data_IF_529733182341
#
_entry.id   IF_529733182341
#
_cell.length_a   1.000
_cell.length_b   1.000
_cell.length_c   1.000
_cell.angle_alpha   90.00
_cell.angle_beta   90.00
_cell.angle_gamma   90.00
#
_symmetry.space_group_name_H-M   'P 1'
#
loop_
_entity.id
_entity.type
_entity.pdbx_description
1 polymer ?
#
# COMPACT_ATOMS: atom_id res chain seq x y z
N UNK A 1 1.74 -1.61 26.31
CA UNK A 1 1.24 -1.28 25.11
C UNK A 1 2.45 -0.97 24.26
N UNK A 2 2.80 -2.10 23.50
CA UNK A 2 3.82 -2.05 22.91
C UNK A 2 4.03 -0.43 21.53
N UNK A 3 5.19 -0.07 22.06
CA UNK A 3 5.10 1.24 21.19
C UNK A 3 6.01 1.06 20.04
N UNK A 4 5.35 1.71 18.75
CA UNK A 4 5.66 1.20 17.16
C UNK A 4 6.60 2.89 17.43
N UNK A 5 7.33 2.77 16.51
CA UNK A 5 8.47 3.56 15.88
C UNK A 5 7.87 3.88 14.49
N UNK A 6 7.46 3.25 14.35
CA UNK A 6 6.73 3.42 12.93
C UNK A 6 6.10 4.46 12.46
N UNK A 7 6.63 5.24 11.82
CA UNK A 7 5.72 7.00 11.33
C UNK A 7 4.72 6.25 10.91
N UNK A 8 3.40 6.82 11.25
CA UNK A 8 2.13 6.90 10.57
C UNK A 8 1.66 8.09 9.63
N UNK A 9 1.13 7.71 8.63
CA UNK A 9 0.33 8.68 7.89
C UNK A 9 -0.14 9.76 8.19
N UNK A 10 0.01 10.92 7.83
CA UNK A 10 -0.98 12.41 8.25
C UNK A 10 -2.41 11.74 8.11
N UNK A 11 -2.78 12.57 8.56
CA UNK A 11 -4.66 12.84 8.86
C UNK A 11 -4.82 12.74 7.43
N UNK A 12 -5.86 12.15 7.08
CA UNK A 12 -6.48 12.58 5.31
C UNK A 12 -5.36 12.02 4.44
N UNK A 13 -4.29 11.21 4.69
CA UNK A 13 -3.78 10.46 3.52
C UNK A 13 -4.27 9.50 2.97
N UNK A 14 -5.19 8.73 3.59
CA UNK A 14 -5.86 7.52 2.86
C UNK A 14 -7.04 8.21 2.06
N UNK A 15 -8.08 9.40 2.23
CA UNK A 15 -8.79 10.17 1.25
C UNK A 15 -7.89 10.31 0.44
N UNK A 16 -7.01 11.25 0.02
CA UNK A 16 -6.09 11.91 -0.53
C UNK A 16 -5.56 10.82 -2.05
N UNK A 17 -5.12 9.38 -1.21
CA UNK A 17 -4.35 8.63 -1.68
C UNK A 17 -5.36 7.99 -2.72
N UNK A 18 -6.78 7.43 -2.10
CA UNK A 18 -8.04 7.33 -2.40
C UNK A 18 -8.89 8.25 -3.53
N UNK A 19 -8.14 9.56 -3.87
CA UNK A 19 -9.12 10.58 -4.04
C UNK A 19 -10.38 11.06 -3.89
N UNK A 20 -10.77 10.11 -2.31
CA UNK A 20 -12.02 10.04 -2.19
C UNK A 20 -13.27 9.01 -2.65
N UNK A 21 -12.35 8.22 -3.57
CA UNK A 21 -13.31 7.20 -3.95
C UNK A 21 -13.34 5.45 -3.34
N UNK A 22 -12.72 5.60 -1.86
CA UNK A 22 -12.75 4.07 -1.21
C UNK A 22 -13.85 4.91 -0.16
N UNK A 23 -14.66 3.81 -0.01
CA UNK A 23 -16.21 4.16 0.85
C UNK A 23 -15.95 2.94 1.98
N UNK A 24 -16.34 2.48 3.54
CA UNK A 24 -16.52 1.20 3.76
C UNK A 24 -16.97 0.20 3.06
N UNK A 25 -16.13 -0.63 3.30
CA UNK A 25 -16.71 -2.39 1.99
C UNK A 25 -16.34 -1.80 1.15
N UNK A 26 -15.24 -1.19 0.35
CA UNK A 26 -14.73 -0.66 -0.78
C UNK A 26 -13.74 -2.11 -0.99
N UNK A 27 -12.93 -2.42 -2.05
CA UNK A 27 -12.25 -3.22 -2.20
C UNK A 27 -10.96 -2.95 -2.68
N UNK A 28 -9.87 -2.79 -1.25
CA UNK A 28 -8.90 -2.62 -1.90
C UNK A 28 -7.21 -3.63 -1.85
N UNK A 29 -6.51 -3.51 -3.18
CA UNK A 29 -5.39 -4.28 -2.75
C UNK A 29 -4.14 -3.67 -1.93
N UNK A 30 -3.62 -4.06 -1.52
CA UNK A 30 -2.36 -3.46 -1.35
C UNK A 30 -1.09 -4.34 -1.98
N UNK A 31 -0.26 -4.14 -2.30
CA UNK A 31 1.15 -3.86 -3.24
C UNK A 31 2.32 -3.62 -2.12
N UNK A 32 3.12 -4.48 -2.00
CA UNK A 32 4.50 -4.20 -0.98
C UNK A 32 3.81 -4.30 0.73
N UNK A 33 3.03 -4.73 0.65
CA UNK A 33 2.38 -5.04 2.14
C UNK A 33 3.47 -5.36 3.06
N UNK A 34 2.97 -3.95 4.12
CA UNK A 34 3.71 -4.31 5.59
C UNK A 34 2.42 -4.10 6.77
N UNK A 35 2.68 -4.59 7.80
CA UNK A 35 1.87 -4.79 9.04
C UNK A 35 0.82 -3.23 9.30
N UNK A 36 1.98 -1.83 9.18
CA UNK A 36 1.18 -1.12 10.07
C UNK A 36 0.41 -0.36 8.63
N UNK A 37 1.03 -0.60 7.25
CA UNK A 37 0.16 -0.18 6.07
C UNK A 37 -1.16 -1.01 5.92
N UNK A 38 -1.25 -2.00 6.16
CA UNK A 38 -2.48 -3.21 6.56
C UNK A 38 -3.51 -2.62 7.26
N UNK A 39 -2.99 -2.24 8.54
CA UNK A 39 -3.42 -1.87 9.30
C UNK A 39 -4.53 -0.58 9.22
N UNK A 40 -3.42 0.62 8.61
CA UNK A 40 -4.08 1.63 8.40
C UNK A 40 -4.91 2.09 7.29
N UNK A 41 -4.95 1.29 6.42
CA UNK A 41 -5.83 1.09 5.36
C UNK A 41 -7.30 0.32 6.13
N UNK A 42 -6.76 -0.71 6.33
CA UNK A 42 -8.33 -1.40 7.18
C UNK A 42 -9.14 -0.80 8.39
N UNK A 43 -8.24 0.28 8.79
CA UNK A 43 -9.01 1.04 10.05
C UNK A 43 -9.82 1.77 9.55
N UNK A 44 -10.05 2.60 8.07
CA UNK A 44 -11.04 2.96 7.05
C UNK A 44 -12.08 1.89 6.73
N UNK A 45 -12.09 0.69 7.37
CA UNK A 45 -13.40 0.46 6.60
C UNK A 45 -13.41 -0.55 5.40
N UNK A 46 -12.23 -0.45 4.89
CA UNK A 46 -12.21 -0.82 3.84
C UNK A 46 -11.81 -2.47 3.52
N UNK A 47 -12.38 -3.28 2.71
CA UNK A 47 -11.86 -5.18 2.30
C UNK A 47 -10.48 -5.11 1.99
N UNK A 48 -9.05 -4.85 3.02
CA UNK A 48 -7.91 -5.10 2.28
C UNK A 48 -7.28 -6.48 2.03
N UNK A 49 -6.83 -6.34 0.52
CA UNK A 49 -6.32 -7.76 0.49
C UNK A 49 -5.07 -7.20 -0.38
N UNK A 50 -4.29 -8.14 0.83
CA UNK A 50 -2.67 -7.70 0.70
C UNK A 50 -1.68 -8.93 -0.19
N UNK A 51 -1.44 -8.26 -1.19
CA UNK A 51 -0.40 -9.48 -2.21
C UNK A 51 1.22 -9.53 -1.67
N UNK A 52 1.50 -10.76 -1.40
CA UNK A 52 3.08 -10.84 -1.10
C UNK A 52 3.32 -11.77 -1.57
N UNK A 53 4.95 -11.75 -1.97
CA UNK A 53 5.43 -13.28 -2.83
C UNK A 53 6.25 -14.00 -2.12
N UNK A 54 6.65 -14.14 -0.70
CA UNK A 54 6.67 -14.59 0.34
C UNK A 54 5.37 -14.91 1.44
N UNK A 55 5.37 -16.54 1.28
CA UNK A 55 4.28 -16.69 1.67
C UNK A 55 3.75 -17.12 3.08
N UNK A 56 4.97 -17.16 3.94
CA UNK A 56 5.30 -16.76 5.72
C UNK A 56 4.85 -15.31 6.16
N UNK A 57 4.94 -14.46 4.84
CA UNK A 57 4.75 -12.92 5.24
C UNK A 57 3.01 -12.78 4.69
N UNK A 58 2.59 -13.49 3.79
CA UNK A 58 1.20 -13.06 3.72
C UNK A 58 0.54 -14.16 4.82
N UNK A 59 1.17 -14.70 5.16
CA UNK A 59 0.18 -15.81 6.69
C UNK A 59 0.02 -14.88 7.55
N UNK A 60 1.26 -14.24 7.80
CA UNK A 60 1.74 -13.28 9.15
C UNK A 60 0.36 -11.98 8.21
N UNK A 61 0.19 -11.60 7.38
CA UNK A 61 -0.68 -10.54 7.32
C UNK A 61 -2.20 -10.87 7.15
N UNK A 62 -2.55 -12.23 6.75
CA UNK A 62 -3.81 -12.77 7.45
C UNK A 62 -4.15 -12.85 8.66
N UNK A 63 -3.37 -12.44 9.43
CA UNK A 63 -3.03 -12.67 10.95
C UNK A 63 -4.39 -11.13 11.52
N UNK A 64 -4.19 -10.55 10.41
CA UNK A 64 -4.95 -9.00 10.90
C UNK A 64 -5.97 -9.29 10.81
N UNK A 65 -6.99 -8.26 11.53
CA UNK A 65 -8.43 -7.53 11.23
C UNK A 65 -8.68 -7.08 10.25
N UNK A 66 -9.40 -7.36 9.39
CA UNK A 66 -10.19 -6.59 8.19
C UNK A 66 -8.63 -6.94 7.02
N UNK A 67 -8.55 -7.76 7.21
CA UNK A 67 -6.98 -8.03 5.74
C UNK A 67 -7.22 -9.53 6.03
N UNK A 68 -7.32 -9.67 4.19
CA UNK A 68 -6.43 -11.30 3.71
C UNK A 68 -5.49 -10.75 3.06
N UNK A 69 -4.61 -11.93 2.93
CA UNK A 69 -3.33 -11.78 1.92
C UNK A 69 -3.26 -12.93 1.48
N UNK A 70 -2.36 -12.92 0.51
CA UNK A 70 -2.04 -14.05 -0.44
C UNK A 70 -0.85 -13.80 -0.89
N UNK A 71 -0.74 -15.26 -1.25
CA UNK A 71 0.66 -15.25 -1.88
C UNK A 71 0.71 -15.20 -3.29
N UNK A 72 1.65 -14.20 -4.00
CA UNK A 72 1.54 -14.08 -5.02
C UNK A 72 2.52 -12.49 -5.57
N UNK A 73 2.44 -11.94 -6.94
CA UNK A 73 3.36 -11.07 -7.55
C UNK A 73 2.45 -9.97 -8.26
N UNK A 74 3.07 -9.15 -7.63
CA UNK A 74 2.16 -7.81 -8.50
C UNK A 74 2.62 -7.55 -10.32
N UNK A 75 3.69 -8.70 -11.02
CA UNK A 75 3.75 -8.92 -12.49
C UNK A 75 2.48 -9.99 -12.77
N UNK A 76 1.53 -10.79 -11.70
CA UNK A 76 1.59 -12.09 -12.01
C UNK A 76 0.28 -12.03 -10.94
N UNK A 77 -0.78 -11.02 -10.71
CA UNK A 77 -1.85 -11.05 -9.72
C UNK A 77 -2.83 -12.10 -9.71
N UNK A 78 -3.11 -13.06 -9.17
CA UNK A 78 -3.85 -14.33 -8.68
C UNK A 78 -5.13 -13.67 -8.64
N UNK A 79 -5.69 -12.36 -9.20
CA UNK A 79 -6.87 -12.03 -9.01
C UNK A 79 -7.65 -11.75 -10.21
N UNK A 80 -9.02 -11.50 -10.29
CA UNK A 80 -10.20 -11.10 -11.79
C UNK A 80 -9.84 -9.76 -11.74
N UNK A 81 -10.24 -9.05 -12.79
CA UNK A 81 -9.69 -8.13 -13.64
C UNK A 81 -11.25 -7.39 -12.82
N UNK A 82 -11.19 -6.05 -13.09
CA UNK A 82 -12.15 -5.21 -12.71
C UNK A 82 -13.16 -5.08 -11.93
N UNK A 83 -12.15 -5.92 -10.49
CA UNK A 83 -12.73 -6.63 -9.36
C UNK A 83 -12.20 -5.61 -8.20
N UNK A 84 -11.60 -4.66 -8.46
CA UNK A 84 -11.00 -3.49 -6.64
C UNK A 84 -11.14 -2.37 -7.37
N UNK A 85 -11.39 -1.30 -5.99
CA UNK A 85 -11.70 0.31 -6.13
C UNK A 85 -10.29 0.47 -5.99
N UNK A 86 -9.72 0.52 -5.48
CA UNK A 86 -8.01 1.26 -5.58
C UNK A 86 -7.28 0.06 -4.96
N UNK A 87 -5.54 0.37 -5.46
CA UNK A 87 -4.54 -0.72 -5.53
C UNK A 87 -3.69 0.64 -4.48
N UNK A 88 -3.40 -0.27 -3.47
CA UNK A 88 -2.12 0.77 -2.85
C UNK A 88 -1.05 0.49 -2.68
N UNK A 89 -0.09 1.13 -2.67
CA UNK A 89 1.54 1.01 -2.62
C UNK A 89 2.12 2.03 -1.78
N UNK A 90 2.77 1.71 -0.65
CA UNK A 90 3.26 2.47 0.12
C UNK A 90 5.28 2.16 0.46
N UNK A 91 6.02 2.58 0.41
CA UNK A 91 7.64 2.68 0.11
C UNK A 91 7.58 1.78 -1.21
N UNK A 92 7.01 1.20 -1.46
CA UNK A 92 7.68 -0.20 -2.22
C UNK A 92 7.29 -0.11 -3.76
N UNK A 93 6.68 1.13 -4.54
CA UNK A 93 6.28 0.88 -6.18
C UNK A 93 8.01 0.87 -6.76
N UNK A 94 8.86 1.78 -6.56
CA UNK A 94 10.54 1.48 -7.32
C UNK A 94 10.92 -0.17 -7.40
N UNK A 95 10.51 -1.26 -6.41
CA UNK A 95 10.51 -2.44 -6.44
C UNK A 95 9.88 -2.96 -7.16
N UNK A 96 8.78 -2.67 -7.97
CA UNK A 96 7.75 -3.61 -8.67
C UNK A 96 8.74 -2.84 -10.67
N UNK A 97 8.62 -4.08 -10.96
CA UNK A 97 9.08 -3.99 -12.22
C UNK A 97 7.96 -3.44 -13.82
N UNK A 98 7.90 -2.02 -13.83
CA UNK A 98 6.99 -1.31 -13.99
C UNK A 98 5.83 -2.05 -15.45
N UNK A 99 6.92 -2.48 -16.49
CA UNK A 99 6.54 -3.40 -17.75
C UNK A 99 5.39 -4.27 -17.45
N UNK A 100 5.71 -5.05 -16.16
CA UNK A 100 4.45 -6.20 -15.97
C UNK A 100 3.44 -5.87 -15.06
N UNK A 101 4.13 -5.29 -13.59
CA UNK A 101 3.39 -4.64 -12.88
C UNK A 101 2.44 -3.54 -13.20
N UNK A 102 2.14 -2.89 -13.86
CA UNK A 102 1.14 -1.47 -14.04
C UNK A 102 0.01 -1.81 -14.99
N UNK A 103 0.40 -2.56 -16.03
CA UNK A 103 -1.08 -3.91 -16.49
C UNK A 103 -1.68 -4.43 -15.83
N UNK A 104 -0.74 -5.06 -14.54
CA UNK A 104 -1.85 -6.53 -14.13
C UNK A 104 -2.61 -5.13 -12.50
N UNK A 105 -2.04 -4.17 -12.48
CA UNK A 105 -2.27 -3.24 -11.41
C UNK A 105 -3.82 -2.37 -12.49
N UNK A 106 -3.47 -1.77 -13.60
CA UNK A 106 -4.59 -1.61 -14.47
C UNK A 106 -5.73 -2.51 -14.66
N UNK A 107 -5.34 -4.09 -14.48
CA UNK A 107 -6.37 -5.08 -15.17
C UNK A 107 -7.33 -4.89 -13.74
N UNK A 108 -6.52 -5.38 -12.64
CA UNK A 108 -7.56 -5.62 -11.79
C UNK A 108 -8.67 -4.56 -10.69
N UNK A 109 -8.07 -2.89 -11.17
CA UNK A 109 -9.00 -2.56 -11.18
C UNK A 109 -9.88 -1.94 -11.81
N UNK A 110 -11.36 -1.37 -11.51
CA UNK A 110 -12.80 -1.14 -11.97
C UNK A 110 -12.70 0.03 -12.96
N UNK A 111 -13.33 0.23 -13.89
CA UNK A 111 -13.10 1.44 -14.37
C UNK A 111 -13.31 2.74 -13.63
N UNK A 112 -12.49 3.61 -13.85
CA UNK A 112 -12.79 4.58 -12.59
C UNK A 112 -12.14 4.78 -11.41
N UNK A 113 -11.51 3.81 -10.65
CA UNK A 113 -10.95 3.18 -9.79
C UNK A 113 -9.49 3.97 -9.57
N UNK A 114 -8.56 3.72 -8.98
CA UNK A 114 -7.45 4.55 -8.01
C UNK A 114 -6.11 3.71 -8.08
N UNK A 115 -5.07 4.11 -8.47
CA UNK A 115 -3.82 3.34 -8.22
C UNK A 115 -3.01 4.95 -7.09
N UNK A 116 -3.18 4.51 -5.75
CA UNK A 116 -2.75 5.08 -4.79
C UNK A 116 -1.05 5.07 -4.44
N UNK A 117 -0.17 5.61 -4.75
CA UNK A 117 1.28 5.41 -3.99
C UNK A 117 1.80 6.45 -3.12
N UNK A 118 2.53 6.14 -2.12
CA UNK A 118 3.00 6.96 -1.67
C UNK A 118 4.51 6.63 -0.58
N UNK A 119 5.03 7.55 0.00
CA UNK A 119 6.23 7.60 0.01
C UNK A 119 6.13 8.62 1.67
N UNK A 120 7.00 7.88 3.17
CA UNK A 120 7.58 8.87 3.59
C UNK A 120 9.35 9.28 3.22
N UNK A 121 9.26 10.35 2.95
CA UNK A 121 10.70 11.00 2.73
C UNK A 121 11.33 11.59 4.16
N UNK A 122 12.29 11.62 3.94
CA UNK A 122 13.21 12.64 4.77
C UNK A 122 13.24 14.11 4.88
N UNK A 123 12.46 14.63 5.99
CA UNK A 123 11.79 16.33 5.95
C UNK A 123 12.72 16.97 5.90
N UNK A 124 13.91 17.42 4.74
CA UNK A 124 14.70 18.40 4.38
C UNK A 124 14.44 19.58 4.63
N UNK A 125 13.24 20.44 5.13
CA UNK A 125 12.93 21.96 5.84
C UNK A 125 13.89 21.14 7.55
N UNK A 126 14.01 20.30 8.00
CA UNK A 126 15.06 20.66 9.26
C UNK A 126 16.14 20.94 8.93
N UNK A 127 16.96 21.82 9.70
CA UNK A 127 18.31 22.10 9.17
C UNK A 127 19.56 20.87 9.26
N UNK A 128 19.06 20.35 10.25
CA UNK A 128 20.04 18.87 10.61
C UNK A 128 19.91 18.24 9.66
N UNK A 129 19.03 17.84 8.93
CA UNK A 129 18.21 16.45 8.38
C UNK A 129 19.07 17.00 6.81
N UNK A 130 18.73 18.50 6.26
CA UNK A 130 19.60 18.58 4.99
C UNK A 130 20.83 18.60 5.03
N UNK A 131 21.44 19.03 6.20
CA UNK A 131 22.85 19.11 6.91
C UNK A 131 23.39 17.61 6.07
N UNK A 132 22.77 16.61 6.61
CA UNK A 132 23.08 15.11 6.25
C UNK A 132 22.53 14.37 5.16
N UNK A 133 21.63 15.21 4.66
CA UNK A 133 21.14 14.89 3.29
C UNK A 133 22.07 15.41 1.81
N UNK A 134 23.02 16.22 2.29
CA UNK A 134 24.48 16.42 1.21
C UNK A 134 25.03 15.71 1.24
N UNK A 135 25.23 14.86 3.01
CA UNK A 135 27.02 14.23 2.73
C UNK A 135 26.00 12.89 2.23
N UNK A 136 25.11 12.18 2.09
CA UNK A 136 24.87 11.19 1.92
C UNK A 136 24.70 11.12 0.47
N UNK A 137 24.73 12.16 -0.48
CA UNK A 137 24.62 12.38 -2.10
C UNK A 137 26.08 11.56 -2.29
#
# INVERSE_FOLDING_TARGET
>A
MAVSSAPHLPSGSFEWLTAGRVDPGSRVVVLCPTVAHCRAVASHGADVLAVHRDPDTAEKLNRLPGVMAVCGSPESLPLNSSSFDAVLVHQGFHELAPGLALPEIARVLRPGSVLGVSWLVRDDTVPWVKRLAALLR
#
